data_IF_011573012407
#
_entry.id   IF_011573012407
#
_cell.length_a   1.000
_cell.length_b   1.000
_cell.length_c   1.000
_cell.angle_alpha   90.00
_cell.angle_beta   90.00
_cell.angle_gamma   90.00
#
_symmetry.space_group_name_H-M   'P 1'
#
loop_
_entity.id
_entity.type
_entity.pdbx_description
1 polymer ?
#
# COMPACT_ATOMS: atom_id res chain seq x y z
N UNK A 1 16.97 1.65 14.60
CA UNK A 1 17.29 1.24 13.37
C UNK A 1 16.68 0.61 12.65
N UNK A 2 15.39 0.38 12.53
CA UNK A 2 14.00 -0.45 12.13
C UNK A 2 14.36 -1.04 11.02
N UNK A 3 15.24 -1.88 10.26
CA UNK A 3 14.95 -2.34 9.06
C UNK A 3 13.43 -2.29 8.40
N UNK A 4 13.19 -1.75 7.23
CA UNK A 4 11.99 -1.95 6.85
C UNK A 4 12.15 -3.28 5.40
N UNK A 5 11.33 -4.04 6.13
CA UNK A 5 12.09 -5.58 5.73
C UNK A 5 10.89 -5.21 4.00
N UNK A 6 11.49 -6.25 3.67
CA UNK A 6 11.74 -6.16 1.80
C UNK A 6 10.04 -6.46 1.64
N UNK A 7 9.13 -7.07 2.86
CA UNK A 7 7.64 -7.47 2.87
C UNK A 7 6.88 -6.61 3.43
N UNK A 8 7.09 -5.62 3.85
CA UNK A 8 6.76 -4.55 4.18
C UNK A 8 5.25 -3.61 3.05
N UNK A 9 4.06 -3.65 3.57
CA UNK A 9 3.37 -2.84 3.06
C UNK A 9 2.91 -1.77 4.29
N UNK A 10 3.27 -0.55 3.30
CA UNK A 10 2.89 0.70 4.33
C UNK A 10 1.64 1.54 3.52
N UNK A 11 0.92 1.84 4.76
CA UNK A 11 0.00 2.66 4.23
C UNK A 11 0.26 4.48 5.26
N UNK A 12 0.07 5.42 4.50
CA UNK A 12 0.49 6.63 5.17
C UNK A 12 -0.94 7.35 4.78
N UNK A 13 -1.55 7.99 5.84
CA UNK A 13 -2.81 8.82 5.50
C UNK A 13 -3.00 10.31 5.95
N UNK A 14 -2.76 11.19 5.42
CA UNK A 14 -2.85 12.59 5.48
C UNK A 14 -3.75 13.37 4.33
N UNK A 15 -4.50 14.73 5.03
CA UNK A 15 -5.11 15.63 4.78
C UNK A 15 -5.80 14.97 3.19
N UNK A 16 -6.60 14.04 3.61
CA UNK A 16 -8.00 13.72 2.63
C UNK A 16 -7.23 12.85 1.72
N UNK A 17 -5.57 12.18 1.95
CA UNK A 17 -5.14 11.48 0.97
C UNK A 17 -4.75 10.04 1.56
N UNK A 18 -4.76 8.95 1.00
CA UNK A 18 -3.94 7.66 1.89
C UNK A 18 -3.51 7.37 0.68
N UNK A 19 -1.83 7.08 1.27
CA UNK A 19 -0.38 6.78 -0.26
C UNK A 19 -0.59 5.36 0.41
N UNK A 20 -0.62 4.37 -0.37
CA UNK A 20 -0.32 2.29 -0.21
C UNK A 20 0.79 2.82 -0.88
N UNK A 21 1.94 2.15 -0.01
CA UNK A 21 3.23 1.82 -0.58
C UNK A 21 3.76 0.58 -0.26
N UNK A 22 3.50 -0.26 -1.58
CA UNK A 22 3.70 -1.85 -2.14
C UNK A 22 4.94 -2.20 -2.73
N UNK A 23 5.32 -3.31 -2.03
CA UNK A 23 6.43 -4.40 -2.64
C UNK A 23 5.74 -4.56 -4.10
N UNK A 24 6.49 -4.01 -5.13
CA UNK A 24 6.20 -4.54 -6.75
C UNK A 24 6.04 -6.17 -6.96
N UNK A 25 6.71 -7.41 -5.95
CA UNK A 25 6.35 -8.33 -6.24
C UNK A 25 4.59 -8.50 -5.81
N UNK A 26 4.36 -8.27 -4.42
CA UNK A 26 3.10 -7.86 -3.73
C UNK A 26 2.46 -7.31 -5.25
N UNK A 27 2.41 -6.00 -5.42
CA UNK A 27 1.60 -5.59 -6.26
C UNK A 27 1.59 -6.48 -7.60
N UNK A 28 2.43 -7.31 -8.25
CA UNK A 28 2.07 -7.31 -9.21
C UNK A 28 1.07 -9.11 -9.44
N UNK A 29 1.26 -9.62 -8.02
CA UNK A 29 0.79 -10.47 -7.76
C UNK A 29 -0.92 -10.54 -7.34
N UNK A 30 -1.09 -9.33 -6.80
CA UNK A 30 -2.49 -9.89 -5.72
C UNK A 30 -3.33 -8.05 -6.39
N UNK A 31 -2.34 -7.09 -6.48
CA UNK A 31 -3.16 -5.86 -7.11
C UNK A 31 -3.28 -5.47 -8.35
N UNK A 32 -2.87 -5.43 -9.61
CA UNK A 32 -2.55 -5.24 -10.87
C UNK A 32 -3.82 -5.17 -11.21
N UNK A 33 -4.55 -5.99 -11.08
CA UNK A 33 -5.99 -6.11 -11.54
C UNK A 33 -6.98 -5.63 -11.08
N UNK A 34 -6.95 -5.49 -9.56
CA UNK A 34 -8.52 -5.17 -8.88
C UNK A 34 -7.75 -3.76 -8.43
N UNK A 35 -7.14 -3.06 -8.78
CA UNK A 35 -6.83 -1.26 -8.73
C UNK A 35 -7.36 -0.94 -9.85
N UNK A 36 -7.91 -1.88 -11.34
CA UNK A 36 -8.82 -0.94 -12.15
C UNK A 36 -10.40 -0.64 -11.73
N UNK A 37 -10.61 -1.51 -10.52
CA UNK A 37 -11.94 -0.88 -10.49
C UNK A 37 -11.79 0.45 -8.71
N UNK A 38 -11.03 0.35 -8.87
CA UNK A 38 -10.92 1.90 -7.45
C UNK A 38 -10.58 2.87 -8.53
N UNK A 39 -10.79 4.04 -7.14
CA UNK A 39 -10.97 5.38 -8.57
C UNK A 39 -9.53 5.90 -7.77
N UNK A 40 -8.47 5.64 -8.48
CA UNK A 40 -6.85 5.35 -8.30
C UNK A 40 -6.51 7.19 -8.63
N UNK A 41 -5.71 8.20 -7.49
CA UNK A 41 -5.20 9.28 -8.22
C UNK A 41 -3.95 8.79 -8.91
N UNK A 42 -2.96 8.27 -8.54
CA UNK A 42 -1.73 8.60 -9.30
C UNK A 42 -1.58 7.06 -8.87
N UNK A 43 -0.70 5.76 -9.74
CA UNK A 43 0.41 4.84 -9.49
C UNK A 43 2.11 5.12 -9.86
N UNK A 44 2.67 5.17 -9.28
CA UNK A 44 3.82 5.78 -9.52
C UNK A 44 5.12 4.47 -8.83
N UNK A 45 5.79 3.97 -9.78
CA UNK A 45 6.73 2.85 -9.74
C UNK A 45 7.82 3.84 -8.33
N UNK A 46 8.59 3.67 -7.57
CA UNK A 46 9.63 3.82 -7.05
C UNK A 46 10.98 2.28 -6.29
N UNK A 47 12.21 3.05 -6.37
CA UNK A 47 13.02 2.15 -6.04
C UNK A 47 13.56 2.98 -4.69
N UNK A 48 13.53 1.72 -3.49
CA UNK A 48 13.75 1.98 -2.24
C UNK A 48 14.99 1.36 -1.72
N UNK A 49 16.12 2.06 -1.31
CA UNK A 49 17.03 1.70 -0.89
C UNK A 49 17.43 0.46 -0.06
N UNK A 50 16.58 0.27 1.01
CA UNK A 50 16.40 -0.64 1.80
C UNK A 50 15.41 -2.01 1.16
N UNK A 51 14.22 -1.18 1.04
CA UNK A 51 13.13 -2.50 0.70
C UNK A 51 12.78 -2.71 -0.54
N UNK A 52 13.81 -2.47 -1.84
CA UNK A 52 13.68 -2.89 -3.15
C UNK A 52 12.81 -1.76 -4.01
N UNK A 53 12.20 -2.62 -4.94
CA UNK A 53 11.22 -1.60 -5.71
C UNK A 53 9.91 -1.76 -5.55
N UNK A 54 9.46 -0.81 -5.58
CA UNK A 54 8.06 -0.75 -4.96
C UNK A 54 6.81 0.29 -5.69
N UNK A 55 5.81 0.20 -5.28
CA UNK A 55 4.46 0.68 -5.80
C UNK A 55 3.49 2.00 -5.00
N UNK A 56 3.70 3.27 -5.28
CA UNK A 56 3.02 3.91 -4.50
C UNK A 56 1.83 3.85 -5.16
N UNK A 57 0.64 3.53 -4.91
CA UNK A 57 -0.78 4.06 -5.39
C UNK A 57 -1.52 4.51 -3.92
N UNK A 58 -1.95 6.28 -4.98
CA UNK A 58 -2.67 7.18 -4.12
C UNK A 58 -3.90 7.36 -4.45
N UNK A 59 -4.31 7.66 -3.18
CA UNK A 59 -6.52 7.56 -3.29
C UNK A 59 -6.81 8.76 -2.22
N UNK A 60 -7.90 8.73 -2.46
CA UNK A 60 -8.95 9.92 -1.84
C UNK A 60 -9.21 8.77 -0.49
N UNK A 61 -9.00 9.33 0.76
CA UNK A 61 -9.54 8.12 1.58
C UNK A 61 -10.77 7.56 1.83
N UNK A 62 -12.08 8.25 1.35
CA UNK A 62 -13.28 7.44 1.03
C UNK A 62 -12.54 5.91 -0.14
N UNK A 63 -11.99 6.24 -0.77
CA UNK A 63 -11.65 5.03 -1.45
C UNK A 63 -10.71 4.25 -0.98
N UNK A 64 -9.87 4.65 -0.25
CA UNK A 64 -9.00 3.78 0.68
C UNK A 64 -9.13 2.49 1.02
N UNK A 65 -10.50 2.97 1.79
CA UNK A 65 -11.42 1.28 2.43
C UNK A 65 -11.48 0.39 1.21
N UNK A 66 -11.93 0.47 0.21
CA UNK A 66 -11.84 -0.40 -0.71
C UNK A 66 -10.74 -1.33 -0.90
N UNK A 67 -8.93 -0.42 -0.88
CA UNK A 67 -8.14 -1.09 -0.99
C UNK A 67 -7.63 -1.89 0.43
N UNK A 68 -7.97 -1.19 1.38
CA UNK A 68 -7.70 -2.24 2.79
C UNK A 68 -8.72 -3.21 2.83
N UNK A 69 -9.78 -3.59 2.47
CA UNK A 69 -10.53 -4.54 2.43
C UNK A 69 -10.20 -5.53 1.69
N UNK A 70 -9.57 -5.33 0.28
CA UNK A 70 -8.70 -5.85 -0.37
C UNK A 70 -7.56 -6.75 -0.12
N UNK A 71 -6.68 -6.01 0.94
CA UNK A 71 -5.82 -6.44 1.82
C UNK A 71 -5.94 -7.29 3.05
N UNK A 72 -6.67 -6.97 3.63
CA UNK A 72 -6.97 -7.70 4.78
C UNK A 72 -7.60 -9.88 3.96
N UNK A 73 -8.16 -9.72 2.66
CA UNK A 73 -8.19 -10.86 2.56
C UNK A 73 -7.02 -11.51 1.94
N UNK A 74 -6.14 -10.94 1.05
CA UNK A 74 -4.86 -11.50 0.35
C UNK A 74 -4.25 -11.76 1.99
N UNK A 75 -4.15 -10.77 2.94
CA UNK A 75 -2.98 -10.83 4.29
C UNK A 75 -3.86 -12.54 4.96
N UNK A 76 -4.55 -12.52 5.01
CA UNK A 76 -5.09 -13.58 5.58
C UNK A 76 -5.22 -15.14 4.90
N UNK A 77 -4.69 -14.79 3.66
CA UNK A 77 -4.13 -16.16 2.85
C UNK A 77 -2.60 -16.66 2.62
N UNK A 78 -1.94 -15.13 3.34
CA UNK A 78 -0.69 -15.18 2.99
C UNK A 78 0.16 -14.55 3.69
N UNK A 79 0.35 -14.99 5.16
CA UNK A 79 0.94 -14.56 6.18
C UNK A 79 2.39 -13.43 5.95
N UNK A 80 3.03 -13.89 4.74
CA UNK A 80 4.55 -13.80 5.07
C UNK A 80 4.83 -12.20 4.39
N UNK A 81 3.50 -11.24 4.51
CA UNK A 81 3.71 -9.39 4.55
C UNK A 81 3.14 -9.43 5.68
N UNK A 82 4.24 -8.24 5.90
CA UNK A 82 3.62 -7.31 7.27
C UNK A 82 2.98 -6.06 6.85
N UNK A 83 2.05 -5.55 7.40
CA UNK A 83 0.85 -4.58 6.99
C UNK A 83 1.46 -3.06 8.07
N UNK A 84 1.96 -2.30 8.08
CA UNK A 84 2.29 -0.87 8.77
C UNK A 84 1.57 0.36 8.18
N UNK A 85 0.30 1.23 8.85
CA UNK A 85 -0.30 1.84 9.02
C UNK A 85 -0.09 2.97 9.78
N UNK A 86 0.20 4.22 9.31
CA UNK A 86 0.20 5.81 9.96
C UNK A 86 -1.00 6.75 9.58
N UNK A 87 -1.53 7.13 10.95
CA UNK A 87 -2.17 8.31 10.20
C UNK A 87 -1.66 9.62 11.28
N UNK A 88 -1.54 10.64 10.37
CA UNK A 88 -1.14 11.68 10.66
C UNK A 88 -2.14 12.89 10.85
N UNK A 89 -2.25 13.07 12.42
CA UNK A 89 -3.47 14.02 12.79
C UNK A 89 -3.11 15.48 12.71
N UNK A 90 -3.63 16.29 11.61
CA UNK A 90 -3.63 17.78 11.81
C UNK A 90 -3.56 18.07 12.97
N UNK A 91 -2.82 18.62 13.53
CA UNK A 91 -2.68 19.35 14.58
C UNK A 91 -3.45 20.87 14.67
#
# INVERSE_FOLDING_TARGET
MFAASYDEIVISSRKGITIFNFPLRFYKKYLADKLKFVNVLSIKRRYDYYAGPRVLVKVKDQDAAEIRAYLLVVLSEDYDWNLLEYYEESL
#
